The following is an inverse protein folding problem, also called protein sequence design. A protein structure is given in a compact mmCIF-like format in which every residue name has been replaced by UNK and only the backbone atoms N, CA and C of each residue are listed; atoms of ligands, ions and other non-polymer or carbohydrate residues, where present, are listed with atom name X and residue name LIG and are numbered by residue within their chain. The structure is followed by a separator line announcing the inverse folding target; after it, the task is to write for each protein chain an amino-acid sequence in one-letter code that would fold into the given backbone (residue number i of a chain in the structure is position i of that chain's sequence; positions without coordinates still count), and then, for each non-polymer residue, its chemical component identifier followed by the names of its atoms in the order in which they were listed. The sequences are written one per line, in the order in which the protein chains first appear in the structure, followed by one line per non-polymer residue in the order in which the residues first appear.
data_IF_964805888117
#
_entry.id   IF_964805888117
#
_cell.length_a   1.000
_cell.length_b   1.000
_cell.length_c   1.000
_cell.angle_alpha   90.00
_cell.angle_beta   90.00
_cell.angle_gamma   90.00
#
_symmetry.space_group_name_H-M   'P 1'
#
loop_
_entity.id
_entity.type
_entity.pdbx_description
1 polymer ?
#
# COMPACT_ATOMS: atom_id res chain seq x y z
N UNK A 1 -9.77 -28.37 -18.48
CA UNK A 1 -10.08 -26.81 -18.65
C UNK A 1 -8.51 -26.93 -19.28
N UNK A 2 -7.89 -26.09 -20.04
CA UNK A 2 -6.41 -25.96 -20.23
C UNK A 2 -6.08 -25.05 -19.17
N UNK A 3 -4.79 -25.50 -18.55
CA UNK A 3 -4.04 -24.68 -17.61
C UNK A 3 -3.65 -22.85 -17.79
N UNK A 4 -3.47 -23.00 -19.10
CA UNK A 4 -2.80 -21.63 -20.11
C UNK A 4 -4.87 -20.67 -19.67
N UNK A 5 -5.59 -21.29 -19.69
CA UNK A 5 -7.28 -20.74 -19.84
C UNK A 5 -7.58 -20.54 -18.08
N UNK A 6 -7.32 -21.39 -17.30
CA UNK A 6 -7.84 -21.04 -16.22
C UNK A 6 -6.64 -19.86 -15.49
N UNK A 7 -5.04 -19.70 -16.12
CA UNK A 7 -4.31 -18.84 -15.82
C UNK A 7 -5.12 -17.82 -15.99
N UNK A 8 -5.28 -17.34 -16.91
CA UNK A 8 -5.92 -16.28 -18.18
C UNK A 8 -6.96 -15.98 -17.12
N UNK A 9 -8.45 -16.71 -16.98
CA UNK A 9 -9.24 -16.08 -16.32
C UNK A 9 -8.82 -15.98 -14.72
N UNK A 10 -8.24 -16.19 -14.30
CA UNK A 10 -7.62 -16.21 -12.88
C UNK A 10 -7.12 -14.67 -13.02
N UNK A 11 -6.26 -14.10 -13.54
CA UNK A 11 -5.44 -13.33 -14.25
C UNK A 11 -6.51 -11.75 -14.45
N UNK A 12 -7.30 -12.40 -14.94
CA UNK A 12 -8.65 -11.23 -15.53
C UNK A 12 -8.59 -10.18 -14.59
N UNK A 13 -9.63 -10.22 -13.32
CA UNK A 13 -9.80 -9.29 -12.76
C UNK A 13 -8.65 -8.72 -12.25
N UNK A 14 -7.41 -8.90 -12.50
CA UNK A 14 -6.22 -8.12 -11.95
C UNK A 14 -6.03 -7.12 -13.44
N UNK A 15 -6.04 -7.71 -14.54
CA UNK A 15 -5.55 -6.96 -15.89
C UNK A 15 -6.84 -6.08 -15.83
N UNK A 16 -8.61 -6.25 -15.65
CA UNK A 16 -9.72 -5.20 -15.52
C UNK A 16 -8.92 -3.63 -14.78
N UNK A 17 -8.69 -4.39 -13.30
CA UNK A 17 -7.94 -2.92 -12.13
C UNK A 17 -6.64 -2.22 -12.59
N UNK A 18 -6.03 -3.05 -13.70
CA UNK A 18 -4.76 -2.41 -14.19
C UNK A 18 -5.28 -1.64 -15.20
N UNK A 19 -6.16 -1.81 -16.05
CA UNK A 19 -6.47 -1.15 -17.74
C UNK A 19 -7.58 0.52 -16.56
N UNK A 20 -8.32 -0.29 -15.65
CA UNK A 20 -9.31 1.27 -15.36
C UNK A 20 -8.50 1.96 -14.60
N UNK A 21 -7.52 1.40 -13.89
CA UNK A 21 -6.73 2.54 -12.98
C UNK A 21 -5.81 3.19 -13.85
N UNK A 22 -4.86 2.30 -14.93
CA UNK A 22 -3.48 3.17 -15.11
C UNK A 22 -3.93 3.79 -16.97
N UNK A 23 -4.95 2.96 -17.53
CA UNK A 23 -5.48 3.14 -18.52
C UNK A 23 -6.24 3.99 -18.98
N UNK A 24 -7.40 4.07 -18.05
CA UNK A 24 -8.88 4.91 -18.17
C UNK A 24 -8.30 6.35 -17.06
N UNK A 25 -7.68 6.20 -15.80
CA UNK A 25 -7.45 6.83 -15.11
C UNK A 25 -8.76 6.56 -14.12
N UNK A 26 -9.99 5.84 -14.53
CA UNK A 26 -10.39 6.01 -13.04
C UNK A 26 -10.04 5.67 -11.66
N UNK A 27 -10.80 6.94 -10.95
CA UNK A 27 -10.53 6.55 -9.36
C UNK A 27 -11.27 5.91 -8.76
N UNK A 28 -10.24 5.00 -7.75
CA UNK A 28 -9.98 2.96 -7.39
C UNK A 28 -12.11 3.11 -6.61
N UNK A 29 -12.73 4.24 -6.43
CA UNK A 29 -13.67 3.97 -5.52
C UNK A 29 -14.71 3.40 -6.90
N UNK A 30 -14.46 3.45 -8.20
CA UNK A 30 -15.17 3.09 -9.15
C UNK A 30 -14.59 1.61 -10.13
N UNK A 31 -13.44 2.02 -9.97
CA UNK A 31 -12.63 0.63 -10.77
C UNK A 31 -12.63 -0.42 -10.18
N UNK A 32 -12.25 -0.24 -8.46
CA UNK A 32 -12.75 -1.52 -7.29
C UNK A 32 -13.85 -2.21 -7.67
N UNK A 33 -15.14 -1.77 -7.22
CA UNK A 33 -16.45 -2.30 -7.43
C UNK A 33 -16.49 -3.24 -8.42
N UNK A 34 -16.04 -2.37 -9.93
CA UNK A 34 -15.75 -3.22 -11.17
C UNK A 34 -14.98 -4.79 -11.15
N UNK A 35 -14.38 -4.82 -10.61
CA UNK A 35 -13.09 -5.52 -10.53
C UNK A 35 -13.59 -6.78 -9.27
N UNK A 36 -14.16 -5.94 -8.60
CA UNK A 36 -14.55 -7.16 -7.58
C UNK A 36 -16.19 -8.11 -7.84
N UNK A 37 -16.72 -6.99 -8.49
CA UNK A 37 -18.21 -8.18 -9.08
C UNK A 37 -17.44 -8.98 -10.58
N UNK A 38 -15.98 -8.52 -11.58
CA UNK A 38 -16.18 -9.37 -12.25
C UNK A 38 -15.21 -10.86 -11.10
N UNK A 39 -14.77 -10.76 -9.82
CA UNK A 39 -14.08 -11.84 -9.69
C UNK A 39 -14.86 -13.30 -8.66
N UNK A 40 -16.31 -11.75 -8.03
CA UNK A 40 -17.45 -12.37 -7.87
C UNK A 40 -18.21 -13.43 -9.01
N UNK A 41 -18.84 -12.89 -10.35
CA UNK A 41 -18.74 -13.53 -11.56
C UNK A 41 -18.13 -14.65 -12.19
N UNK A 42 -16.83 -14.92 -11.81
CA UNK A 42 -16.13 -15.46 -12.16
C UNK A 42 -16.05 -17.01 -11.19
N UNK A 43 -16.06 -15.98 -9.98
CA UNK A 43 -16.31 -17.47 -8.84
C UNK A 43 -17.19 -18.05 -8.87
N UNK A 44 -18.33 -17.87 -9.23
CA UNK A 44 -19.34 -18.89 -9.09
C UNK A 44 -19.78 -19.37 -10.85
N UNK A 45 -19.57 -18.23 -11.62
CA UNK A 45 -19.78 -18.79 -13.10
C UNK A 45 -18.83 -19.97 -13.71
N UNK A 46 -17.46 -20.42 -13.16
CA UNK A 46 -16.53 -20.57 -13.88
C UNK A 46 -15.89 -21.54 -12.88
N UNK A 47 -16.19 -21.21 -11.13
CA UNK A 47 -15.28 -21.97 -10.35
C UNK A 47 -16.34 -22.59 -9.32
N UNK A 48 -17.40 -22.37 -9.69
CA UNK A 48 -18.49 -23.01 -9.59
C UNK A 48 -18.96 -23.17 -7.76
N UNK A 49 -18.47 -21.99 -7.30
CA UNK A 49 -18.37 -21.85 -5.71
C UNK A 49 -19.54 -21.47 -5.48
N UNK A 50 -20.35 -22.26 -4.44
CA UNK A 50 -21.43 -21.87 -3.33
C UNK A 50 -21.64 -20.22 -3.04
N UNK A 51 -22.56 -19.87 -3.46
CA UNK A 51 -23.02 -18.72 -3.12
C UNK A 51 -23.02 -18.32 -1.95
N UNK A 52 -22.66 -19.13 -0.93
CA UNK A 52 -22.69 -19.50 0.78
C UNK A 52 -20.83 -18.80 0.90
N UNK A 53 -20.27 -19.61 0.08
CA UNK A 53 -18.84 -19.44 0.34
C UNK A 53 -18.71 -18.10 -0.27
N UNK A 54 -19.21 -17.66 -1.43
CA UNK A 54 -18.66 -16.10 -1.76
C UNK A 54 -19.17 -15.21 -0.70
N UNK A 55 -19.65 -15.64 -0.10
CA UNK A 55 -20.53 -14.05 1.29
C UNK A 55 -19.88 -14.61 2.05
N UNK A 56 -19.57 -15.63 2.43
CA UNK A 56 -18.62 -15.75 3.62
C UNK A 56 -17.09 -15.20 3.24
N UNK A 57 -16.41 -15.14 2.11
CA UNK A 57 -15.36 -14.68 1.60
C UNK A 57 -15.44 -13.45 2.00
N UNK A 58 -16.75 -12.73 1.73
CA UNK A 58 -16.93 -10.74 1.50
C UNK A 58 -17.05 -10.86 3.22
N UNK A 59 -17.47 -11.05 3.54
CA UNK A 59 -17.22 -10.68 5.35
C UNK A 59 -15.82 -10.55 6.04
N UNK A 60 -15.10 -12.19 5.58
CA UNK A 60 -13.96 -12.51 5.50
C UNK A 60 -13.50 -10.69 5.10
N UNK A 61 -13.39 -10.82 4.03
CA UNK A 61 -12.59 -9.43 3.45
C UNK A 61 -13.09 -8.07 3.71
N UNK A 62 -14.29 -7.73 4.09
CA UNK A 62 -14.72 -6.64 5.31
C UNK A 62 -13.70 -6.97 6.44
N UNK A 63 -13.79 -8.16 7.32
CA UNK A 63 -12.66 -8.62 8.96
C UNK A 63 -11.69 -7.54 8.26
N UNK A 64 -10.47 -8.66 7.14
CA UNK A 64 -9.52 -7.73 7.01
C UNK A 64 -9.63 -5.71 6.86
N UNK A 65 -10.29 -5.70 6.07
CA UNK A 65 -10.43 -4.01 6.36
C UNK A 65 -10.37 -3.72 7.48
N UNK A 66 -11.40 -4.06 8.41
CA UNK A 66 -11.55 -3.42 9.58
C UNK A 66 -10.04 -3.40 10.57
N UNK A 67 -9.34 -4.22 10.16
CA UNK A 67 -8.04 -4.56 11.11
C UNK A 67 -6.97 -3.69 10.12
N UNK A 68 -7.00 -3.34 8.54
CA UNK A 68 -6.25 -2.26 8.23
C UNK A 68 -6.91 -0.88 8.74
N UNK A 69 -7.71 -0.49 8.43
CA UNK A 69 -8.42 0.55 8.78
C UNK A 69 -7.98 1.07 10.45
N UNK A 70 -8.06 0.23 10.85
CA UNK A 70 -7.67 0.61 12.47
C UNK A 70 -5.98 0.40 12.73
N UNK A 71 -5.29 0.19 11.82
CA UNK A 71 -3.56 0.17 11.39
C UNK A 71 -3.32 1.55 10.81
N UNK A 72 -3.97 2.19 9.70
CA UNK A 72 -3.98 3.19 9.31
C UNK A 72 -4.67 4.45 10.05
N UNK A 73 -5.56 4.22 11.15
CA UNK A 73 -5.96 5.24 11.91
C UNK A 73 -5.01 5.01 13.10
N UNK A 74 -4.21 4.77 13.68
CA UNK A 74 -3.17 4.73 14.64
C UNK A 74 -2.61 5.39 14.16
N UNK A 75 -1.43 5.05 12.68
CA UNK A 75 -0.67 6.20 11.95
C UNK A 75 -1.10 7.31 11.85
N UNK A 76 -2.42 7.45 11.24
CA UNK A 76 -2.53 8.60 10.86
C UNK A 76 -2.94 9.82 11.95
N UNK A 77 -3.10 9.08 12.99
CA UNK A 77 -3.61 9.72 14.51
C UNK A 77 -1.86 9.98 15.10
N UNK A 78 -1.22 9.36 14.84
CA UNK A 78 0.62 9.70 15.25
C UNK A 78 0.49 10.81 14.47
N UNK A 79 0.91 10.60 13.45
CA UNK A 79 1.38 11.67 12.46
C UNK A 79 0.45 13.13 12.64
N UNK A 80 -0.84 13.36 12.70
CA UNK A 80 -1.41 14.25 13.00
C UNK A 80 -0.65 15.39 14.80
N UNK A 81 -0.81 13.99 15.45
CA UNK A 81 -0.43 14.39 16.39
C UNK A 81 0.88 15.16 16.73
N UNK A 82 2.17 14.15 15.64
CA UNK A 82 3.18 14.84 15.85
C UNK A 82 3.33 16.26 14.78
N UNK A 83 2.72 16.41 14.36
CA UNK A 83 1.95 17.31 12.85
C UNK A 83 1.57 18.72 14.53
N UNK A 84 0.93 18.56 15.04
CA UNK A 84 0.04 19.70 16.40
C UNK A 84 0.91 19.99 17.27
N UNK A 85 1.72 18.84 17.74
CA UNK A 85 2.63 19.15 18.69
C UNK A 85 4.29 19.84 18.12
N UNK A 86 4.16 20.06 16.88
CA UNK A 86 5.56 20.85 16.01
C UNK A 86 6.87 19.50 16.27
N UNK A 87 6.28 18.39 16.85
CA UNK A 87 8.04 16.97 16.74
C UNK A 87 7.87 17.09 15.34
N UNK A 88 7.50 17.13 14.75
CA UNK A 88 7.89 16.56 12.90
C UNK A 88 9.03 17.94 12.71
N UNK A 89 8.84 19.33 13.14
CA UNK A 89 10.07 20.19 12.87
C UNK A 89 10.94 20.06 13.54
N UNK A 90 10.96 19.10 14.86
CA UNK A 90 12.45 19.00 15.66
C UNK A 90 12.94 18.06 14.80
N UNK A 91 12.32 16.67 14.46
CA UNK A 91 12.80 15.64 13.78
C UNK A 91 13.70 16.14 12.49
N UNK A 92 12.72 16.99 11.59
CA UNK A 92 13.27 17.82 10.64
C UNK A 92 14.60 18.94 10.96
N UNK A 93 14.93 19.46 12.02
CA UNK A 93 16.06 20.39 12.58
C UNK A 93 17.31 19.13 12.64
N UNK A 94 16.69 17.80 13.00
CA UNK A 94 17.90 16.86 13.82
C UNK A 94 18.34 16.35 12.54
N UNK A 95 17.57 16.04 11.46
CA UNK A 95 18.16 15.53 10.01
C UNK A 95 19.24 16.55 9.13
N UNK A 96 18.52 17.73 9.70
CA UNK A 96 19.79 18.71 8.56
C UNK A 96 20.66 19.17 9.22
N UNK A 97 20.58 18.60 11.43
CA UNK A 97 22.11 18.60 11.46
C UNK A 97 23.37 18.03 11.31
N UNK A 98 22.77 16.23 10.97
CA UNK A 98 23.75 15.52 10.67
C UNK A 98 24.63 15.80 9.70
N UNK A 99 23.94 15.64 8.74
CA UNK A 99 24.82 16.34 7.74
C UNK A 99 24.21 17.59 6.34
N UNK A 100 24.98 18.25 6.31
CA UNK A 100 24.79 19.65 4.66
C UNK A 100 24.77 18.68 3.54
N UNK A 101 25.59 17.32 3.43
CA UNK A 101 24.99 16.65 1.99
C UNK A 101 23.66 16.35 1.91
N UNK A 102 23.61 16.70 0.82
CA UNK A 102 22.09 16.25 0.26
C UNK A 102 21.90 14.66 -0.33
N UNK A 103 22.83 14.26 -0.63
CA UNK A 103 23.15 12.87 -0.44
C UNK A 103 22.62 11.87 0.41
N UNK A 104 23.26 12.02 1.54
CA UNK A 104 22.86 11.78 2.91
C UNK A 104 21.69 11.83 3.72
N UNK A 105 21.09 13.43 2.85
CA UNK A 105 19.58 13.85 3.59
C UNK A 105 18.60 12.63 3.31
N UNK A 106 19.00 12.52 1.56
CA UNK A 106 18.21 11.97 0.58
C UNK A 106 18.06 10.41 1.75
N UNK A 107 19.29 9.70 2.10
CA UNK A 107 19.57 8.19 2.52
C UNK A 107 18.92 8.67 3.77
N UNK A 108 18.81 9.25 4.90
CA UNK A 108 18.25 9.35 5.94
C UNK A 108 16.78 9.56 6.06
N UNK A 109 16.14 10.58 5.24
CA UNK A 109 14.77 11.21 5.20
C UNK A 109 13.76 9.87 4.12
N UNK A 110 14.60 9.58 2.96
CA UNK A 110 13.68 9.08 1.63
C UNK A 110 14.09 7.29 2.34
N UNK A 111 15.11 7.10 2.45
CA UNK A 111 15.72 5.80 3.29
C UNK A 111 15.20 5.04 4.59
N UNK A 112 16.19 5.81 5.22
CA UNK A 112 15.74 5.15 6.50
C UNK A 112 14.70 5.80 7.04
N UNK A 113 14.13 6.81 7.19
CA UNK A 113 12.66 7.44 7.87
C UNK A 113 11.74 6.81 7.35
N UNK A 114 11.69 6.78 5.28
CA UNK A 114 10.90 6.43 4.75
C UNK A 114 10.67 5.08 5.34
N UNK A 115 11.47 3.80 5.65
CA UNK A 115 11.36 2.32 5.10
C UNK A 115 10.62 2.71 6.86
N UNK A 116 11.35 3.30 7.96
CA UNK A 116 10.80 3.14 8.98
C UNK A 116 9.34 3.31 9.31
N UNK A 117 8.87 4.43 8.68
CA UNK A 117 7.33 4.72 9.18
C UNK A 117 6.24 3.38 8.12
N UNK A 118 6.70 3.49 6.66
CA UNK A 118 6.25 2.31 6.00
C UNK A 118 6.01 0.87 6.78
N UNK A 119 6.95 0.47 7.51
CA UNK A 119 7.43 -0.62 8.85
C UNK A 119 6.19 -0.08 9.95
N UNK A 120 6.03 0.73 10.19
CA UNK A 120 5.31 0.98 11.69
C UNK A 120 3.55 1.03 11.34
N UNK A 121 3.72 1.29 10.00
CA UNK A 121 1.90 2.10 9.17
C UNK A 121 1.50 1.38 7.79
N UNK A 122 2.26 1.09 7.39
CA UNK A 122 1.62 0.48 5.48
C UNK A 122 1.54 1.70 5.01
N UNK A 123 0.75 1.23 3.47
CA UNK A 123 -0.17 1.56 2.91
C UNK A 123 0.44 2.67 2.21
N UNK A 124 2.09 2.91 1.38
CA UNK A 124 2.30 3.97 1.01
C UNK A 124 2.64 5.45 1.83
N UNK A 125 2.66 5.33 2.96
CA UNK A 125 2.85 6.29 3.66
C UNK A 125 4.44 6.79 3.41
N UNK A 126 5.22 6.71 3.34
CA UNK A 126 6.55 7.26 2.65
C UNK A 126 6.36 8.58 1.58
N UNK A 127 5.31 8.36 0.65
CA UNK A 127 4.88 9.02 -0.22
C UNK A 127 3.95 10.47 0.37
N UNK A 128 3.32 10.04 1.54
CA UNK A 128 2.44 10.86 2.23
C UNK A 128 3.31 12.17 3.13
N UNK A 129 4.68 11.24 3.64
CA UNK A 129 5.47 11.72 4.52
C UNK A 129 6.38 12.30 4.09
N UNK A 130 7.58 11.23 3.42
CA UNK A 130 8.83 11.57 3.51
C UNK A 130 9.17 12.50 2.57
N UNK A 131 8.67 12.70 1.17
CA UNK A 131 8.36 13.32 0.01
C UNK A 131 8.11 14.97 -0.04
N UNK A 132 6.87 15.21 0.65
CA UNK A 132 6.46 16.30 1.42
C UNK A 132 8.12 16.63 2.44
N UNK A 133 8.68 16.35 3.29
CA UNK A 133 9.30 16.18 4.04
C UNK A 133 10.94 16.78 3.35
N UNK A 134 11.11 15.77 2.10
CA UNK A 134 12.01 16.31 1.59
C UNK A 134 11.95 17.40 0.49
N UNK A 135 10.72 17.90 -0.11
CA UNK A 135 10.74 19.18 -0.22
C UNK A 135 10.98 20.53 0.32
N UNK A 136 10.16 19.59 1.70
CA UNK A 136 10.47 20.81 3.05
C UNK A 136 11.88 21.64 3.16
N UNK A 137 12.93 20.52 2.97
CA UNK A 137 14.26 20.66 3.47
C UNK A 137 14.89 21.38 1.69
N UNK A 138 14.35 21.72 0.70
CA UNK A 138 14.53 21.76 -0.21
C UNK A 138 15.20 21.63 -1.40
N UNK A 139 14.79 20.08 -1.47
CA UNK A 139 14.66 19.10 -2.66
C UNK A 139 13.75 19.28 -4.04
N UNK A 140 14.19 19.41 -4.85
CA UNK A 140 13.06 19.56 -6.33
C UNK A 140 12.11 18.61 -6.19
N UNK A 141 10.85 18.99 -6.09
CA UNK A 141 9.64 18.06 -6.16
C UNK A 141 9.89 16.85 -6.82
N UNK A 142 10.28 17.29 -8.09
CA UNK A 142 9.68 15.93 -8.61
C UNK A 142 11.25 14.65 -8.01
N UNK A 143 12.26 15.09 -8.00
CA UNK A 143 13.46 14.54 -6.96
C UNK A 143 12.48 13.79 -6.10
N UNK A 144 11.83 14.49 -4.97
CA UNK A 144 11.46 13.89 -3.63
C UNK A 144 10.45 13.32 -3.76
N UNK A 145 9.52 13.79 -5.05
CA UNK A 145 8.75 12.21 -5.55
C UNK A 145 9.06 10.89 -6.31
N UNK A 146 10.32 11.22 -7.03
CA UNK A 146 10.62 9.95 -7.20
C UNK A 146 11.30 9.30 -6.13
N UNK A 147 12.28 9.94 -5.28
CA UNK A 147 12.89 9.51 -4.16
C UNK A 147 11.61 8.60 -3.51
N UNK A 148 10.96 9.04 -3.06
CA UNK A 148 9.52 8.98 -1.80
C UNK A 148 8.73 7.25 -2.87
N UNK A 149 8.86 7.38 -4.13
CA UNK A 149 8.06 6.58 -4.80
C UNK A 149 9.26 5.73 -5.01
N UNK A 150 10.30 5.41 -5.83
CA UNK A 150 11.24 4.94 -5.63
C UNK A 150 11.64 3.60 -4.16
N UNK A 151 12.10 4.15 -3.00
CA UNK A 151 11.85 3.67 -1.80
C UNK A 151 10.98 2.74 -1.11
N UNK A 152 9.71 3.56 -1.71
CA UNK A 152 8.76 2.91 -0.85
C UNK A 152 8.65 1.29 -2.19
N UNK A 153 8.91 0.93 -3.08
CA UNK A 153 9.21 -0.52 -3.53
C UNK A 153 10.01 -1.62 -2.53
N UNK A 154 10.48 -1.08 -1.45
CA UNK A 154 11.20 -1.98 -0.85
C UNK A 154 10.95 -2.23 0.43
N UNK A 155 10.16 -1.82 1.74
CA UNK A 155 9.66 -1.60 2.76
C UNK A 155 8.43 -1.81 2.43
N UNK A 156 7.48 -1.61 1.27
CA UNK A 156 6.31 -2.09 1.25
C UNK A 156 6.03 -3.23 1.93
N UNK A 157 6.55 -4.31 1.59
CA UNK A 157 6.55 -5.57 2.23
C UNK A 157 6.36 -6.02 3.20
N UNK A 158 7.10 -5.27 4.21
CA UNK A 158 7.46 -4.71 5.76
C UNK A 158 6.45 -4.08 6.44
N UNK A 159 5.58 -3.52 5.07
CA UNK A 159 4.79 -2.31 5.69
C UNK A 159 3.67 -3.10 6.76
N UNK A 160 2.87 -2.15 7.95
CA UNK A 160 2.00 -2.44 8.96
C UNK A 160 2.40 -3.55 9.16
N UNK A 161 3.61 -4.20 9.87
CA UNK A 161 4.63 -5.06 10.47
C UNK A 161 4.03 -5.82 9.80
N UNK A 162 4.49 -5.93 8.79
CA UNK A 162 4.55 -7.19 7.52
C UNK A 162 3.26 -7.97 7.18
N UNK A 163 2.29 -7.01 7.47
CA UNK A 163 1.00 -7.11 6.83
C UNK A 163 0.54 -8.20 5.30
N UNK A 164 1.43 -7.27 4.22
CA UNK A 164 1.79 -7.53 3.33
C UNK A 164 1.95 -9.34 2.66
N UNK A 165 3.23 -9.86 3.70
CA UNK A 165 3.75 -11.16 3.91
C UNK A 165 2.36 -11.76 4.56
N UNK A 166 2.44 -11.61 5.56
CA UNK A 166 1.32 -12.69 6.40
C UNK A 166 0.09 -12.76 5.70
N UNK A 167 -0.61 -11.64 4.95
CA UNK A 167 -2.06 -11.97 4.28
C UNK A 167 -1.76 -11.92 3.00
N UNK A 168 -1.13 -11.51 2.24
CA UNK A 168 -1.13 -11.33 0.95
C UNK A 168 -0.19 -12.45 0.31
N UNK A 169 0.81 -13.00 0.84
CA UNK A 169 1.76 -14.26 0.60
C UNK A 169 0.90 -15.27 1.15
N UNK A 170 1.38 -15.64 2.63
CA UNK A 170 1.15 -17.04 3.36
C UNK A 170 0.07 -17.43 3.13
N UNK A 171 -0.99 -16.35 3.14
CA UNK A 171 -2.86 -17.08 2.97
C UNK A 171 -3.15 -17.85 1.44
N UNK A 172 -2.32 -16.62 0.67
CA UNK A 172 -2.71 -17.18 -0.84
C UNK A 172 -1.53 -18.22 -1.17
N UNK A 173 -0.71 -18.23 -0.48
CA UNK A 173 -0.02 -19.91 -0.65
C UNK A 173 -0.67 -21.20 0.10
N UNK A 174 -0.92 -21.04 1.11
CA UNK A 174 -1.41 -22.08 1.79
C UNK A 174 -2.42 -22.81 1.20
N UNK A 175 -1.53 -24.23 1.07
CA UNK A 175 -2.55 -24.87 -0.23
C UNK A 175 -3.27 -26.20 1.10
N UNK A 176 -4.05 -25.38 2.51
CA UNK A 176 -4.78 -25.96 3.08
C UNK A 176 -6.01 -25.57 3.47
N UNK A 177 -7.15 -25.42 2.04
CA UNK A 177 -8.31 -25.16 1.85
C UNK A 177 -8.47 -26.37 1.33
#
# INVERSE_FOLDING_TARGET
MNETLLALVAFSPILVAAILLVGLDWPAKRAMPVAFGLTVAIAIIFWDMSTTRVIASIFQGLGITVSVLWIVFGAIFLLNTLKHTGAITTIRNGFTDISEDRRVQAIIIAWCFGSFIEGASGFGTPAAIAAPLLVAIGFPALAAVLMGMMIQSTPVSFGAVGTPIIVGVNKGLDTHM
#
